data_IF_454378632088
#
_entry.id   IF_454378632088
#
_cell.length_a   1.000
_cell.length_b   1.000
_cell.length_c   1.000
_cell.angle_alpha   90.00
_cell.angle_beta   90.00
_cell.angle_gamma   90.00
#
_symmetry.space_group_name_H-M   'P 1'
#
loop_
_entity.id
_entity.type
_entity.pdbx_description
1 polymer ?
#
# COMPACT_ATOMS: atom_id res chain seq x y z
N UNK A 1 -1.11 7.43 -17.97
CA UNK A 1 -0.68 8.20 -16.75
C UNK A 1 0.55 8.92 -17.82
N UNK A 2 0.40 10.22 -18.35
CA UNK A 2 1.94 11.12 -18.72
C UNK A 2 1.50 12.83 -18.37
N UNK A 3 0.87 13.51 -18.44
CA UNK A 3 1.05 15.13 -18.27
C UNK A 3 1.17 15.37 -16.44
N UNK A 4 0.14 14.35 -15.74
CA UNK A 4 0.24 14.41 -14.26
C UNK A 4 1.53 14.28 -13.87
N UNK A 5 2.45 13.39 -13.86
CA UNK A 5 3.69 12.07 -13.51
C UNK A 5 4.55 13.66 -14.41
N UNK A 6 4.59 14.01 -15.75
CA UNK A 6 5.87 14.39 -16.05
C UNK A 6 5.47 15.88 -15.68
N UNK A 7 4.45 16.44 -15.02
CA UNK A 7 4.13 17.96 -14.69
C UNK A 7 4.67 17.49 -12.99
N UNK A 8 5.01 16.86 -12.06
CA UNK A 8 5.22 16.24 -10.85
C UNK A 8 6.95 15.86 -11.03
N UNK A 9 7.24 15.56 -12.06
CA UNK A 9 8.69 15.21 -12.31
C UNK A 9 9.38 16.76 -12.51
N UNK A 10 8.91 17.41 -13.04
CA UNK A 10 9.19 18.41 -13.48
C UNK A 10 9.56 19.65 -12.52
N UNK A 11 8.33 19.72 -11.37
CA UNK A 11 8.20 20.43 -9.87
C UNK A 11 9.75 19.49 -9.14
N UNK A 12 9.95 18.23 -9.11
CA UNK A 12 10.64 17.86 -8.32
C UNK A 12 11.84 17.24 -8.57
N UNK A 13 12.57 18.55 -10.06
CA UNK A 13 14.15 18.85 -9.94
C UNK A 13 14.11 18.35 -10.98
N UNK A 14 13.00 17.83 -11.87
CA UNK A 14 13.22 17.63 -13.58
C UNK A 14 14.05 16.67 -13.83
N UNK A 15 13.55 15.39 -12.97
CA UNK A 15 14.37 13.83 -13.24
C UNK A 15 13.40 12.88 -12.92
N UNK A 16 13.56 12.15 -14.08
CA UNK A 16 12.76 10.66 -13.47
C UNK A 16 13.47 9.64 -12.52
N UNK A 17 14.57 10.29 -12.15
CA UNK A 17 15.05 9.82 -11.12
C UNK A 17 14.59 9.48 -9.72
N UNK A 18 13.19 9.31 -9.59
CA UNK A 18 12.63 9.23 -8.22
C UNK A 18 13.17 7.53 -7.76
N UNK A 19 13.91 7.52 -7.42
CA UNK A 19 13.85 5.99 -6.79
C UNK A 19 12.33 6.09 -5.92
N UNK A 20 12.02 4.62 -6.12
CA UNK A 20 10.54 4.49 -5.77
C UNK A 20 10.01 5.25 -4.88
N UNK A 21 8.80 6.11 -5.41
CA UNK A 21 8.24 7.15 -4.29
C UNK A 21 7.10 6.66 -3.23
N UNK A 22 7.05 7.01 -1.89
CA UNK A 22 6.18 6.99 -1.16
C UNK A 22 4.74 7.90 -1.45
N UNK A 23 3.70 6.80 -1.32
CA UNK A 23 2.86 7.62 -1.90
C UNK A 23 2.05 8.81 -0.66
N UNK A 24 2.58 8.79 0.48
CA UNK A 24 2.41 9.83 1.61
C UNK A 24 3.14 11.37 0.88
N UNK A 25 4.51 10.81 0.46
CA UNK A 25 4.95 12.21 -0.12
C UNK A 25 4.14 12.76 -1.27
N UNK A 26 3.95 11.79 -2.12
CA UNK A 26 3.08 12.29 -3.54
C UNK A 26 1.96 12.82 -3.37
N UNK A 27 0.83 11.87 -2.34
CA UNK A 27 0.16 12.49 -1.87
C UNK A 27 -0.29 14.17 -1.20
N UNK A 28 0.65 14.11 -0.30
CA UNK A 28 1.06 15.50 -0.25
C UNK A 28 1.32 16.63 -0.96
N UNK A 29 2.33 16.25 -1.61
CA UNK A 29 2.51 17.11 -2.57
C UNK A 29 1.21 17.57 -3.59
N UNK A 30 0.11 16.60 -3.59
CA UNK A 30 -0.80 17.15 -4.69
C UNK A 30 -1.95 17.47 -4.00
N UNK A 31 -1.97 17.06 -2.18
CA UNK A 31 -3.59 17.92 -1.60
C UNK A 31 -3.44 18.68 -0.45
N UNK A 32 -2.38 18.57 -0.05
CA UNK A 32 -1.40 19.41 1.57
C UNK A 32 -2.15 18.25 2.23
N UNK A 33 -2.60 17.33 2.45
CA UNK A 33 -2.89 16.20 3.38
C UNK A 33 -1.69 15.96 4.13
N UNK A 34 -1.91 15.93 5.55
CA UNK A 34 -0.31 15.28 5.93
C UNK A 34 -0.18 13.54 6.23
N UNK A 35 0.74 13.37 5.74
CA UNK A 35 0.95 11.78 5.74
C UNK A 35 1.13 11.15 7.37
N UNK A 36 0.23 9.81 7.16
CA UNK A 36 0.49 9.05 8.58
C UNK A 36 0.92 7.99 8.14
N UNK A 37 1.90 7.14 8.32
CA UNK A 37 2.47 5.90 8.29
C UNK A 37 2.19 5.20 9.07
N UNK A 38 1.50 3.63 9.55
CA UNK A 38 1.61 2.97 10.57
C UNK A 38 1.72 1.70 9.86
N UNK A 39 2.83 0.92 10.79
CA UNK A 39 3.65 -0.26 10.42
C UNK A 39 2.78 -1.23 11.17
N UNK A 40 2.30 -2.06 10.26
CA UNK A 40 1.57 -3.48 10.63
C UNK A 40 2.00 -4.08 11.07
N UNK A 41 2.44 -4.78 12.68
CA UNK A 41 3.41 -5.77 12.94
C UNK A 41 2.86 -6.84 12.34
N UNK A 42 4.25 -7.42 12.54
CA UNK A 42 4.48 -8.57 11.46
C UNK A 42 4.70 -9.58 12.36
N UNK A 43 3.74 -10.91 11.86
CA UNK A 43 3.42 -12.17 12.45
C UNK A 43 3.93 -11.97 13.82
N UNK A 44 3.31 -11.62 14.58
CA UNK A 44 3.33 -12.45 16.43
C UNK A 44 3.28 -13.45 16.85
N UNK A 45 4.10 -14.36 15.96
CA UNK A 45 4.23 -15.77 15.88
C UNK A 45 5.11 -16.15 17.59
N UNK A 46 5.47 -14.79 18.52
CA UNK A 46 5.92 -14.78 19.51
C UNK A 46 4.63 -14.50 20.57
N UNK A 47 4.44 -15.20 21.59
CA UNK A 47 3.46 -15.00 22.70
C UNK A 47 2.26 -14.50 22.34
N UNK A 48 1.30 -15.45 22.84
CA UNK A 48 -0.14 -15.34 22.59
C UNK A 48 -0.70 -14.75 23.84
N UNK A 49 -0.15 -13.56 24.54
CA UNK A 49 -0.81 -12.11 25.02
C UNK A 49 -1.06 -10.76 24.06
N UNK A 50 -0.02 -11.03 23.00
CA UNK A 50 -0.04 -9.71 22.20
C UNK A 50 -1.38 -9.77 20.87
N UNK A 51 -1.42 -10.92 20.88
CA UNK A 51 -2.43 -11.59 19.55
C UNK A 51 -3.93 -10.67 19.62
N UNK A 52 -4.26 -10.22 21.26
CA UNK A 52 -6.04 -9.95 21.55
C UNK A 52 -5.43 -8.65 21.58
N UNK A 53 -4.79 -7.95 22.13
CA UNK A 53 -4.43 -6.49 22.34
C UNK A 53 -3.85 -5.56 20.43
N UNK A 54 -3.47 -6.29 19.85
CA UNK A 54 -2.89 -6.11 18.42
C UNK A 54 -4.24 -6.46 17.63
N UNK A 55 -5.23 -6.80 18.17
CA UNK A 55 -6.76 -7.07 17.40
C UNK A 55 -7.20 -6.29 17.47
N UNK A 56 -7.63 -5.57 18.59
CA UNK A 56 -7.99 -4.38 19.04
C UNK A 56 -8.19 -3.14 18.26
N UNK A 57 -6.64 -3.03 18.60
CA UNK A 57 -5.88 -1.94 17.99
C UNK A 57 -5.73 -1.67 16.57
N UNK A 58 -5.48 -3.17 15.81
CA UNK A 58 -6.30 -3.17 14.44
C UNK A 58 -7.23 -2.58 14.03
N UNK A 59 -8.65 -3.02 14.72
CA UNK A 59 -9.96 -3.29 14.39
C UNK A 59 -10.30 -1.38 14.16
N UNK A 60 -9.51 -0.87 15.68
CA UNK A 60 -10.45 0.71 15.39
C UNK A 60 -9.54 1.41 14.95
N UNK A 61 -8.11 1.48 14.31
CA UNK A 61 -7.30 1.77 13.15
C UNK A 61 -8.09 1.42 11.69
N UNK A 62 -8.35 0.02 11.41
CA UNK A 62 -9.34 -0.22 10.53
C UNK A 62 -10.70 0.62 10.18
N UNK A 63 -11.26 0.98 11.18
CA UNK A 63 -12.58 1.27 11.40
C UNK A 63 -12.28 3.06 11.23
N UNK A 64 -11.75 3.45 11.90
CA UNK A 64 -11.23 4.64 11.37
C UNK A 64 -10.40 5.30 10.11
N UNK A 65 -9.48 4.46 9.82
CA UNK A 65 -9.46 4.47 8.30
C UNK A 65 -10.50 4.34 7.13
N UNK A 66 -11.51 3.39 7.72
CA UNK A 66 -12.70 2.85 6.67
C UNK A 66 -14.15 4.40 6.99
N UNK A 67 -14.31 4.42 7.75
CA UNK A 67 -14.94 5.86 8.39
C UNK A 67 -14.28 7.21 7.05
N UNK A 68 -12.60 7.68 7.63
CA UNK A 68 -12.41 8.76 6.94
C UNK A 68 -12.38 8.56 5.06
N UNK A 69 -12.40 7.39 4.60
CA UNK A 69 -12.32 7.35 3.47
C UNK A 69 -13.19 7.58 2.84
N UNK A 70 -14.53 6.43 3.43
CA UNK A 70 -15.96 7.07 2.87
C UNK A 70 -16.98 8.43 3.25
N UNK A 71 -15.87 8.97 3.96
CA UNK A 71 -16.86 10.26 4.50
C UNK A 71 -15.82 11.27 3.64
N UNK A 72 -14.29 11.08 2.62
CA UNK A 72 -13.49 11.69 1.42
C UNK A 72 -12.52 12.60 2.48
N UNK A 73 -12.05 11.89 3.68
CA UNK A 73 -11.67 12.78 4.52
C UNK A 73 -9.80 12.42 4.34
N UNK A 74 -9.29 10.90 4.13
CA UNK A 74 -8.32 10.24 3.88
C UNK A 74 -8.18 9.73 2.68
N UNK A 75 -7.22 9.63 2.09
CA UNK A 75 -6.99 8.17 0.89
C UNK A 75 -5.89 7.65 1.93
N UNK A 76 -6.34 5.93 1.63
CA UNK A 76 -5.53 5.01 2.08
C UNK A 76 -4.48 4.46 0.92
N UNK A 77 -3.17 4.14 1.62
CA UNK A 77 -2.57 3.26 0.57
C UNK A 77 -1.92 2.05 1.46
N UNK A 78 -1.81 0.78 1.14
CA UNK A 78 -0.72 -0.30 1.73
C UNK A 78 0.00 -0.80 1.12
N UNK A 79 1.37 -0.63 1.40
CA UNK A 79 2.56 -1.31 0.71
C UNK A 79 2.90 -2.35 1.52
N UNK A 80 3.46 -3.27 0.58
CA UNK A 80 3.99 -4.71 0.93
C UNK A 80 6.17 -4.35 1.42
N UNK A 81 6.29 -4.63 2.24
CA UNK A 81 7.62 -4.79 2.77
C UNK A 81 8.25 -6.06 1.85
N UNK A 82 9.78 -6.16 1.92
CA UNK A 82 9.92 -8.34 1.56
C UNK A 82 9.07 -9.38 1.74
N UNK A 83 8.86 -10.25 0.76
CA UNK A 83 7.91 -11.18 1.30
C UNK A 83 8.59 -12.13 0.88
N UNK A 84 9.18 -13.48 1.89
CA UNK A 84 10.03 -14.34 1.71
C UNK A 84 9.44 -15.13 0.89
N UNK A 85 8.00 -15.08 0.08
CA UNK A 85 7.94 -16.47 -0.80
C UNK A 85 7.77 -15.59 -2.15
N UNK A 86 8.57 -14.45 -2.39
CA UNK A 86 8.49 -13.55 -3.08
C UNK A 86 9.08 -14.41 -4.17
N UNK A 87 9.05 -14.53 -5.65
CA UNK A 87 9.71 -14.98 -7.02
C UNK A 87 9.54 -14.07 -8.31
N UNK A 88 10.73 -13.58 -8.54
CA UNK A 88 11.12 -13.22 -10.00
C UNK A 88 9.91 -14.05 -10.72
N UNK A 89 9.10 -13.30 -10.92
CA UNK A 89 7.78 -14.27 -12.50
C UNK A 89 8.43 -14.19 -13.47
N UNK A 90 8.32 -15.02 -14.75
CA UNK A 90 9.25 -14.96 -15.83
C UNK A 90 8.35 -13.50 -16.64
N UNK A 91 7.32 -13.25 -16.78
CA UNK A 91 6.57 -11.81 -17.50
C UNK A 91 7.52 -10.76 -16.46
N UNK A 92 7.44 -11.14 -14.98
CA UNK A 92 7.86 -9.86 -14.28
C UNK A 92 10.03 -9.53 -15.37
N UNK A 93 10.58 -10.65 -15.09
CA UNK A 93 11.62 -10.17 -16.03
C UNK A 93 11.88 -10.11 -17.09
N UNK A 94 10.76 -10.32 -18.32
CA UNK A 94 10.68 -10.21 -19.38
C UNK A 94 10.21 -8.53 -19.64
N UNK A 95 9.67 -8.03 -18.35
CA UNK A 95 9.60 -6.63 -18.70
C UNK A 95 10.33 -5.53 -17.92
N UNK A 96 11.17 -6.76 -17.14
CA UNK A 96 12.94 -5.73 -16.55
C UNK A 96 12.39 -5.08 -15.32
N UNK A 97 10.74 -5.74 -14.66
CA UNK A 97 10.47 -5.86 -13.03
C UNK A 97 11.48 -6.40 -12.35
N UNK A 98 12.13 -5.85 -11.27
CA UNK A 98 13.41 -6.55 -10.22
C UNK A 98 12.30 -7.01 -8.62
N UNK A 99 11.46 -6.45 -8.99
CA UNK A 99 10.53 -7.26 -7.77
C UNK A 99 9.63 -8.23 -7.71
N UNK A 100 9.53 -9.51 -7.03
CA UNK A 100 9.28 -10.31 -7.09
C UNK A 100 7.80 -10.15 -6.68
N UNK A 101 6.79 -11.60 -6.99
CA UNK A 101 5.77 -11.78 -6.66
C UNK A 101 5.60 -12.85 -5.91
N UNK A 102 4.79 -12.83 -4.43
CA UNK A 102 4.52 -13.63 -3.58
C UNK A 102 3.86 -14.80 -4.30
N UNK A 103 4.27 -15.95 -4.05
CA UNK A 103 3.51 -17.00 -4.70
C UNK A 103 2.03 -17.47 -4.00
N UNK A 104 2.28 -17.51 -2.83
CA UNK A 104 1.06 -17.63 -2.08
C UNK A 104 -0.06 -16.64 -2.08
N UNK A 105 0.44 -15.64 -2.41
CA UNK A 105 -0.39 -14.22 -2.16
C UNK A 105 -1.01 -13.50 -3.84
N UNK A 106 0.06 -13.69 -4.56
CA UNK A 106 0.00 -13.29 -5.47
C UNK A 106 0.71 -11.49 -5.70
N UNK A 107 0.51 -11.31 -3.97
CA UNK A 107 1.25 -9.38 -4.11
C UNK A 107 2.78 -9.45 -4.72
N UNK A 108 3.07 -8.25 -4.89
CA UNK A 108 4.48 -7.60 -5.49
C UNK A 108 5.08 -7.40 -3.76
N UNK A 109 5.76 -7.72 -4.35
CA UNK A 109 6.98 -7.67 -2.69
C UNK A 109 7.55 -5.90 -2.98
N UNK A 110 7.92 -5.18 -2.11
CA UNK A 110 8.21 -3.85 -2.02
C UNK A 110 7.55 -2.78 -3.07
N UNK A 111 6.15 -3.25 -3.08
CA UNK A 111 5.18 -2.25 -3.40
C UNK A 111 4.44 -1.72 -2.88
N UNK A 112 3.65 -0.42 -3.60
CA UNK A 112 2.15 -0.05 -2.94
C UNK A 112 0.72 0.02 -3.85
N UNK A 113 0.10 -0.19 -2.86
CA UNK A 113 -1.19 -0.46 -3.48
C UNK A 113 -2.32 0.54 -2.93
N UNK A 114 -2.98 1.47 -3.81
CA UNK A 114 -4.22 2.28 -3.62
C UNK A 114 -5.31 1.44 -3.01
N UNK A 115 -5.78 1.71 -1.77
CA UNK A 115 -7.34 1.43 -1.43
C UNK A 115 -8.06 1.97 -2.24
N UNK A 116 -8.94 1.25 -2.72
CA UNK A 116 -10.34 2.17 -3.67
C UNK A 116 -11.83 1.81 -2.75
N UNK A 117 -11.67 0.71 -1.79
CA UNK A 117 -12.97 0.99 -0.71
C UNK A 117 -12.45 0.08 0.31
N UNK A 118 -13.00 0.59 1.73
CA UNK A 118 -12.80 0.07 2.52
C UNK A 118 -14.32 -0.34 3.12
N UNK A 119 -14.75 -1.87 3.82
CA UNK A 119 -15.74 -2.01 4.15
C UNK A 119 -15.65 -3.17 5.52
N UNK A 120 -16.74 -2.56 6.24
CA UNK A 120 -17.31 -3.91 7.51
C UNK A 120 -18.25 -4.91 6.97
N UNK A 121 -18.12 -6.33 6.53
CA UNK A 121 -19.29 -7.39 6.19
C UNK A 121 -19.32 -8.35 7.92
N UNK A 122 -20.06 -8.07 8.85
CA UNK A 122 -20.30 -8.76 9.68
C UNK A 122 -19.19 -8.28 10.68
N UNK A 123 -18.38 -9.01 10.94
CA UNK A 123 -17.16 -9.42 11.76
C UNK A 123 -15.84 -9.34 10.75
N UNK A 124 -16.20 -9.35 9.32
CA UNK A 124 -14.54 -9.34 8.41
C UNK A 124 -14.59 -7.91 8.37
N UNK A 125 -13.32 -7.25 8.10
CA UNK A 125 -12.81 -6.42 7.50
C UNK A 125 -12.32 -6.40 6.00
N UNK A 126 -12.66 -5.49 4.79
CA UNK A 126 -12.27 -6.11 3.85
C UNK A 126 -11.91 -4.53 3.02
N UNK A 127 -11.11 -4.52 2.44
CA UNK A 127 -9.88 -3.90 1.77
C UNK A 127 -10.06 -4.34 0.12
N UNK A 128 -10.24 -3.11 -1.12
CA UNK A 128 -10.27 -3.58 -2.37
C UNK A 128 -9.13 -3.37 -2.43
N UNK A 129 -8.20 -3.47 -3.08
CA UNK A 129 -7.12 -2.71 -3.71
C UNK A 129 -7.03 -3.05 -5.30
N UNK A 130 -6.04 -2.00 -5.49
CA UNK A 130 -5.93 -1.73 -7.09
C UNK A 130 -3.60 -1.98 -7.23
N UNK A 131 -3.42 -2.81 -8.30
CA UNK A 131 -2.01 -2.92 -8.41
C UNK A 131 -1.49 -1.95 -9.72
N UNK A 132 -1.03 -0.85 -9.29
CA UNK A 132 -1.29 0.58 -10.19
C UNK A 132 -0.69 0.09 -11.43
N UNK A 133 -0.11 -1.26 -11.70
CA UNK A 133 0.65 -1.95 -12.74
C UNK A 133 -0.80 -2.28 -13.66
N UNK A 134 -2.04 -2.44 -13.70
CA UNK A 134 -3.06 -3.37 -13.57
C UNK A 134 -2.83 -4.44 -14.21
N UNK A 135 -1.83 -5.58 -13.92
CA UNK A 135 -1.94 -7.13 -14.29
C UNK A 135 -0.18 -7.01 -13.25
N UNK A 136 -0.46 -8.31 -13.08
CA UNK A 136 0.25 -9.28 -12.22
C UNK A 136 1.14 -10.20 -12.94
#
# INVERSE_FOLDING_TARGET
VTLLEKSFAKIMGGSYNMQGSNPGTDIFHLTGWVPETIQLDGDSTAAGKQLEDSGERWQELFNEAAEGYQAGRCIVCVGTSELADAAPDAEARRLGHIEGVSTSTGLVARHAYPVLDCRRLGRQRLLRLKNPWGRV
#
